data_IF_581133366593
#
_entry.id   IF_581133366593
#
_cell.length_a   1.000
_cell.length_b   1.000
_cell.length_c   1.000
_cell.angle_alpha   90.00
_cell.angle_beta   90.00
_cell.angle_gamma   90.00
#
_symmetry.space_group_name_H-M   'P 1'
#
loop_
_entity.id
_entity.type
_entity.pdbx_description
1 polymer ?
#
# COMPACT_ATOMS: atom_id res chain seq x y z
N UNK A 1 12.77 5.35 -7.28
CA UNK A 1 12.48 4.67 -6.18
C UNK A 1 10.96 4.38 -6.19
N UNK A 2 11.13 3.24 -5.90
CA UNK A 2 9.42 2.75 -4.97
C UNK A 2 9.37 2.29 -3.71
N UNK A 3 8.87 2.91 -2.72
CA UNK A 3 8.34 2.45 -1.19
C UNK A 3 7.69 0.77 -1.11
N UNK A 4 8.35 0.09 -0.58
CA UNK A 4 8.11 -1.73 -0.38
C UNK A 4 7.83 -1.54 1.28
N UNK A 5 7.03 -2.39 1.88
CA UNK A 5 7.50 -3.27 3.25
C UNK A 5 7.38 -4.57 2.93
N UNK A 6 8.47 -5.51 3.96
CA UNK A 6 8.51 -6.67 3.27
C UNK A 6 9.11 -7.55 5.12
N UNK A 7 8.95 -9.01 4.65
CA UNK A 7 9.14 -9.76 6.03
C UNK A 7 7.18 -10.26 6.39
N UNK A 8 7.62 -10.99 7.65
CA UNK A 8 6.29 -11.26 8.28
C UNK A 8 5.22 -10.74 8.86
N UNK A 9 4.12 -11.41 8.64
CA UNK A 9 2.75 -10.20 9.05
C UNK A 9 2.99 -10.16 10.34
N UNK A 10 2.71 -8.63 10.35
CA UNK A 10 3.23 -7.43 11.83
C UNK A 10 4.20 -7.36 11.77
N UNK A 11 5.47 -7.74 11.24
CA UNK A 11 6.81 -7.98 11.84
C UNK A 11 7.49 -6.83 10.88
N UNK A 12 6.72 -6.13 9.56
CA UNK A 12 7.57 -5.91 8.54
C UNK A 12 7.96 -4.63 8.46
N UNK A 13 9.14 -4.63 7.56
CA UNK A 13 9.95 -3.68 7.53
C UNK A 13 10.51 -2.56 6.23
N UNK A 14 10.99 -1.65 6.39
CA UNK A 14 10.92 -0.46 4.91
C UNK A 14 11.55 -1.30 4.31
N UNK A 15 11.54 -1.27 3.25
CA UNK A 15 12.29 -1.31 1.90
C UNK A 15 12.10 -0.31 0.59
N UNK A 16 13.31 -0.25 -0.39
CA UNK A 16 13.17 0.54 -1.73
C UNK A 16 13.28 -0.22 -2.89
N UNK A 17 12.88 -0.02 -3.72
CA UNK A 17 12.97 -0.60 -5.30
C UNK A 17 13.76 0.33 -5.95
N UNK A 18 15.02 0.46 -6.72
CA UNK A 18 15.80 1.03 -7.31
C UNK A 18 16.63 1.03 -8.48
N UNK A 19 15.76 0.67 -9.70
CA UNK A 19 16.27 0.16 -11.22
C UNK A 19 16.08 -1.53 -10.55
N UNK A 20 14.94 -1.47 -10.22
CA UNK A 20 14.59 -3.59 -10.08
C UNK A 20 15.27 -3.66 -8.88
N UNK A 21 16.43 -3.11 -8.15
CA UNK A 21 16.86 -3.63 -7.27
C UNK A 21 15.81 -4.08 -5.42
N UNK A 22 16.32 -4.71 -4.95
CA UNK A 22 15.19 -4.84 -3.54
C UNK A 22 15.96 -4.60 -2.62
N UNK A 23 16.25 -2.96 -1.99
CA UNK A 23 16.70 -2.90 -0.63
C UNK A 23 16.34 -2.84 0.80
N UNK A 24 16.68 -3.08 1.82
CA UNK A 24 16.55 -3.23 3.09
C UNK A 24 16.08 -1.75 3.74
N UNK A 25 15.98 -1.02 3.81
CA UNK A 25 16.03 0.51 4.46
C UNK A 25 15.31 0.33 5.88
N UNK A 26 15.69 -0.85 6.50
CA UNK A 26 14.98 -0.89 8.14
C UNK A 26 15.85 -0.35 9.36
N UNK A 27 16.94 0.11 9.15
CA UNK A 27 18.22 0.64 9.58
C UNK A 27 17.75 2.67 9.49
N UNK A 28 16.85 2.98 8.65
CA UNK A 28 16.41 4.01 8.37
C UNK A 28 16.10 4.65 9.84
N UNK A 29 15.29 3.94 10.30
CA UNK A 29 14.56 4.25 11.88
C UNK A 29 12.99 4.86 12.10
N UNK A 30 12.23 4.53 10.61
CA UNK A 30 11.05 5.10 10.24
C UNK A 30 10.09 4.06 9.63
N UNK A 31 8.67 4.27 9.89
CA UNK A 31 8.00 3.45 8.69
C UNK A 31 7.31 4.22 7.85
N UNK A 32 6.70 3.81 6.59
CA UNK A 32 5.87 4.35 5.70
C UNK A 32 4.42 4.62 6.62
N UNK A 33 4.51 5.59 7.19
CA UNK A 33 2.86 5.72 8.05
C UNK A 33 2.81 7.64 7.99
N UNK A 34 1.67 7.40 8.89
CA UNK A 34 1.24 8.88 8.68
C UNK A 34 2.57 10.40 8.95
N UNK A 35 3.36 9.70 9.91
CA UNK A 35 4.20 10.65 10.74
C UNK A 35 5.36 10.70 9.59
N UNK A 36 5.48 9.64 9.15
CA UNK A 36 6.57 9.92 7.48
C UNK A 36 6.31 10.64 6.57
N UNK A 37 5.06 10.83 6.12
CA UNK A 37 4.91 11.34 5.40
C UNK A 37 4.64 12.61 5.74
N UNK A 38 3.76 13.34 6.77
CA UNK A 38 3.66 14.27 6.92
C UNK A 38 5.04 14.98 7.56
N UNK A 39 5.97 14.26 7.71
CA UNK A 39 6.89 15.14 8.28
C UNK A 39 8.81 15.22 6.83
N UNK A 40 8.22 14.80 6.20
CA UNK A 40 8.94 15.08 4.65
C UNK A 40 10.15 13.86 5.04
N UNK A 41 9.47 12.48 5.33
CA UNK A 41 9.66 11.76 5.35
C UNK A 41 10.42 11.11 4.42
N UNK A 42 9.95 11.30 2.92
CA UNK A 42 10.58 10.62 1.62
C UNK A 42 11.85 11.43 1.25
N UNK A 43 12.21 12.71 2.06
CA UNK A 43 13.34 13.37 1.47
C UNK A 43 14.44 13.07 2.38
N UNK A 44 13.80 12.58 3.86
CA UNK A 44 14.91 12.20 4.92
C UNK A 44 15.03 10.52 4.73
N UNK A 45 14.34 10.00 3.62
CA UNK A 45 14.56 8.35 3.37
C UNK A 45 15.64 8.84 1.48
N UNK A 46 15.37 9.93 0.71
CA UNK A 46 16.25 9.72 0.13
C UNK A 46 17.85 10.20 0.48
N UNK A 47 17.73 11.04 1.22
CA UNK A 47 19.40 11.33 1.96
C UNK A 47 19.81 10.36 2.42
N UNK A 48 19.33 9.26 3.27
CA UNK A 48 19.60 8.19 3.61
C UNK A 48 20.10 7.28 3.13
N UNK A 49 19.37 6.74 1.58
CA UNK A 49 19.85 5.97 1.02
C UNK A 49 21.08 6.68 0.14
N UNK A 50 21.30 7.74 -0.21
CA UNK A 50 22.84 8.40 -0.84
C UNK A 50 23.13 8.10 0.13
N UNK A 51 23.76 8.50 1.62
CA UNK A 51 24.36 8.37 2.48
C UNK A 51 25.17 7.03 2.61
N UNK A 52 23.95 5.77 2.58
CA UNK A 52 24.53 4.15 2.44
C UNK A 52 24.83 3.43 1.27
N UNK A 53 24.84 4.99 -0.04
CA UNK A 53 25.13 4.30 -1.43
C UNK A 53 25.94 3.06 -2.02
N UNK A 54 25.18 1.56 -2.42
CA UNK A 54 26.33 0.64 -2.21
C UNK A 54 26.77 -0.30 -1.10
N UNK A 55 25.84 0.27 0.23
CA UNK A 55 26.22 -0.25 1.55
C UNK A 55 24.77 -0.59 1.89
N UNK A 56 23.65 -0.56 1.45
CA UNK A 56 22.15 -1.04 1.03
C UNK A 56 22.39 -2.14 1.36
N UNK A 57 21.65 -3.20 2.01
CA UNK A 57 21.42 -4.35 2.19
C UNK A 57 20.59 -4.76 0.77
N UNK A 58 20.93 -5.66 0.15
CA UNK A 58 20.04 -6.20 -0.96
C UNK A 58 19.02 -7.60 -0.39
N UNK A 59 18.10 -7.30 -0.75
CA UNK A 59 16.91 -8.39 -0.25
C UNK A 59 16.36 -9.66 -1.63
N UNK A 60 15.75 -10.33 -1.32
CA UNK A 60 15.30 -11.52 -2.47
C UNK A 60 14.11 -10.66 -2.95
N UNK A 61 13.79 -11.03 -4.27
CA UNK A 61 12.52 -10.84 -4.46
C UNK A 61 11.63 -11.52 -4.45
N UNK A 62 11.99 -13.04 -3.98
CA UNK A 62 10.88 -14.27 -3.37
C UNK A 62 10.61 -13.58 -1.67
N UNK A 63 10.93 -12.11 -1.52
CA UNK A 63 10.72 -11.87 0.41
C UNK A 63 8.87 -11.25 0.33
N UNK A 64 8.19 -11.96 1.30
CA UNK A 64 6.67 -11.29 1.24
C UNK A 64 6.59 -9.93 1.11
N UNK A 65 5.76 -9.17 1.10
CA UNK A 65 5.28 -8.02 0.35
C UNK A 65 4.33 -7.86 1.91
N UNK A 66 4.81 -6.93 2.52
CA UNK A 66 3.26 -6.30 3.39
C UNK A 66 2.70 -5.24 2.67
N UNK A 67 1.82 -4.55 3.07
CA UNK A 67 1.45 -3.37 2.14
C UNK A 67 2.83 -1.87 2.23
N UNK A 68 2.66 -1.69 1.58
CA UNK A 68 3.22 -0.79 1.05
C UNK A 68 2.93 1.05 2.73
N UNK A 69 1.51 0.82 3.09
CA UNK A 69 1.72 1.80 4.43
C UNK A 69 1.49 1.04 5.57
N UNK A 70 2.15 1.24 6.25
CA UNK A 70 2.24 0.97 7.55
C UNK A 70 0.66 1.85 8.03
N UNK A 71 -0.70 1.09 8.61
CA UNK A 71 -1.46 1.29 9.80
C UNK A 71 -2.01 2.91 9.44
N UNK A 72 -2.60 2.78 8.04
CA UNK A 72 -3.25 4.28 7.56
C UNK A 72 -4.33 4.59 8.82
N UNK A 73 -4.61 6.08 9.00
CA UNK A 73 -5.67 6.21 10.23
C UNK A 73 -7.12 6.13 9.33
N UNK A 74 -7.38 6.39 8.20
CA UNK A 74 -8.40 6.24 7.61
C UNK A 74 -8.22 5.49 5.59
N UNK A 75 -9.03 4.46 5.47
CA UNK A 75 -9.02 4.29 3.70
C UNK A 75 -10.55 5.22 3.57
N UNK A 76 -10.32 5.93 2.53
CA UNK A 76 -11.52 6.71 2.02
C UNK A 76 -11.27 5.95 0.44
N UNK A 77 -12.49 5.56 0.18
CA UNK A 77 -13.25 4.97 -1.11
C UNK A 77 -14.15 5.69 -1.83
N UNK A 78 -13.95 5.63 -3.35
CA UNK A 78 -14.77 6.55 -4.13
C UNK A 78 -15.69 4.91 -4.72
N UNK A 79 -16.81 5.47 -4.58
CA UNK A 79 -17.63 4.58 -5.57
C UNK A 79 -17.91 5.54 -6.78
N UNK A 80 -18.70 3.91 -7.91
CA UNK A 80 -18.75 4.75 -9.26
C UNK A 80 -18.16 5.81 -9.78
N UNK A 81 -16.93 5.35 -9.96
CA UNK A 81 -15.50 6.56 -10.30
C UNK A 81 -15.21 6.06 -11.44
N UNK A 82 -15.71 4.96 -12.49
CA UNK A 82 -15.51 4.79 -13.77
C UNK A 82 -17.06 4.66 -14.37
N UNK A 83 -17.14 5.84 -15.82
CA UNK A 83 -18.47 5.61 -16.10
C UNK A 83 -19.16 4.12 -16.71
N UNK A 84 -17.94 3.18 -17.40
CA UNK A 84 -18.34 2.34 -17.77
C UNK A 84 -19.10 1.20 -16.94
N UNK A 85 -18.29 1.30 -15.44
CA UNK A 85 -18.85 0.13 -14.41
C UNK A 85 -20.16 0.97 -14.01
N UNK A 86 -20.54 2.32 -14.03
CA UNK A 86 -21.95 2.72 -13.87
C UNK A 86 -22.77 2.54 -14.63
N UNK A 87 -22.48 2.17 -16.36
CA UNK A 87 -23.42 1.65 -17.24
C UNK A 87 -23.67 0.04 -16.71
N UNK A 88 -22.93 -0.89 -16.19
CA UNK A 88 -22.74 -2.14 -16.07
C UNK A 88 -23.73 -2.44 -15.22
N UNK A 89 -23.75 -1.76 -14.48
CA UNK A 89 -24.42 -1.86 -13.02
C UNK A 89 -25.75 -1.46 -13.03
N UNK A 90 -26.52 -0.15 -14.45
CA UNK A 90 -27.16 0.41 -14.72
C UNK A 90 -28.05 1.60 -13.44
N UNK A 91 -26.55 2.31 -13.26
CA UNK A 91 -26.76 3.08 -12.32
C UNK A 91 -26.45 4.59 -12.56
N UNK A 92 -27.20 5.87 -12.20
CA UNK A 92 -26.90 6.77 -12.77
C UNK A 92 -25.63 7.41 -12.07
N UNK A 93 -24.70 7.85 -13.55
CA UNK A 93 -23.61 8.53 -13.19
C UNK A 93 -23.83 9.61 -12.09
N UNK A 94 -23.18 9.48 -10.80
CA UNK A 94 -23.14 10.55 -9.58
C UNK A 94 -22.69 11.76 -10.02
N UNK A 95 -23.61 13.07 -9.58
CA UNK A 95 -23.15 14.06 -9.48
C UNK A 95 -22.38 14.84 -8.88
N UNK A 96 -21.99 14.09 -7.71
CA UNK A 96 -20.99 14.12 -6.89
C UNK A 96 -20.43 12.93 -6.15
N UNK A 97 -19.09 12.39 -5.64
CA UNK A 97 -17.97 11.50 -5.44
C UNK A 97 -19.14 10.93 -4.18
N UNK A 98 -19.48 9.64 -4.70
CA UNK A 98 -19.92 8.88 -3.22
C UNK A 98 -18.86 8.07 -2.47
N UNK A 99 -18.17 8.97 -1.33
CA UNK A 99 -17.45 8.53 -0.18
C UNK A 99 -17.94 7.30 0.76
N UNK A 100 -17.31 6.56 0.58
CA UNK A 100 -17.18 5.71 2.26
C UNK A 100 -15.85 4.99 2.86
N UNK A 101 -15.67 4.54 3.82
CA UNK A 101 -14.78 3.89 4.34
C UNK A 101 -14.35 1.83 4.15
N UNK A 102 -13.16 1.75 3.95
CA UNK A 102 -12.56 1.04 4.12
C UNK A 102 -12.06 0.81 5.58
N UNK A 103 -12.01 -0.44 6.72
CA UNK A 103 -11.31 -0.41 7.91
C UNK A 103 -10.42 -0.74 7.77
N UNK A 104 -9.24 0.04 7.89
CA UNK A 104 -7.71 0.01 8.38
C UNK A 104 -7.50 -1.36 8.47
N UNK A 105 -8.05 -2.07 9.42
CA UNK A 105 -7.69 -3.25 9.23
C UNK A 105 -7.86 -4.89 8.23
N UNK A 106 -8.17 -4.21 6.98
CA UNK A 106 -8.47 -5.07 5.96
C UNK A 106 -7.65 -4.71 4.78
N UNK A 107 -6.83 -4.00 5.19
CA UNK A 107 -5.37 -3.82 4.49
C UNK A 107 -4.55 -4.85 4.57
N UNK A 108 -3.82 -5.78 3.39
CA UNK A 108 -3.30 -6.75 3.09
C UNK A 108 -1.93 -6.64 2.27
N UNK A 109 -0.87 -7.34 2.47
CA UNK A 109 0.18 -7.54 1.49
C UNK A 109 -0.11 -7.75 -0.14
N UNK A 110 0.30 -7.32 -0.95
CA UNK A 110 -0.30 -7.65 -2.07
C UNK A 110 -0.57 -9.19 -2.93
N UNK A 111 0.49 -10.07 -2.15
CA UNK A 111 0.39 -11.21 -2.71
C UNK A 111 -0.49 -12.04 -1.14
N UNK A 112 -0.70 -11.96 -0.01
CA UNK A 112 -1.47 -12.39 0.96
C UNK A 112 -2.51 -12.83 0.80
N UNK A 113 -2.90 -14.39 1.06
CA UNK A 113 -4.45 -14.48 0.74
C UNK A 113 -5.30 -13.61 1.70
N UNK A 114 -6.63 -13.35 0.73
CA UNK A 114 -7.66 -12.89 1.21
C UNK A 114 -8.48 -14.38 1.94
N UNK A 115 -9.01 -13.98 3.53
CA UNK A 115 -10.07 -14.98 4.21
C UNK A 115 -11.24 -14.72 3.95
N UNK A 116 -11.94 -15.30 2.83
CA UNK A 116 -13.20 -15.38 2.45
C UNK A 116 -14.25 -15.52 4.20
N UNK A 117 -15.17 -14.72 4.16
CA UNK A 117 -16.11 -14.94 5.10
C UNK A 117 -17.09 -15.89 5.17
N UNK A 118 -17.11 -17.11 5.99
CA UNK A 118 -17.79 -17.63 6.32
C UNK A 118 -19.13 -17.74 5.70
N UNK A 119 -19.90 -18.62 5.05
CA UNK A 119 -21.25 -18.23 3.80
C UNK A 119 -21.26 -17.19 3.05
N UNK A 120 -19.99 -16.76 2.54
CA UNK A 120 -19.95 -15.39 1.75
C UNK A 120 -20.43 -16.40 0.14
N UNK A 121 -21.57 -15.44 -0.46
CA UNK A 121 -22.10 -15.88 -1.25
C UNK A 121 -21.78 -15.25 -2.66
N UNK A 122 -21.09 -13.76 -2.72
CA UNK A 122 -21.36 -12.82 -3.49
C UNK A 122 -19.90 -12.03 -2.98
N UNK A 123 -18.43 -12.83 -2.65
CA UNK A 123 -17.53 -12.26 -2.69
C UNK A 123 -17.40 -11.64 -4.18
N UNK A 124 -16.62 -10.39 -4.35
CA UNK A 124 -16.62 -9.87 -6.13
C UNK A 124 -14.99 -9.05 -5.38
N UNK A 125 -14.57 -8.59 -6.92
CA UNK A 125 -13.35 -8.02 -7.08
C UNK A 125 -13.63 -6.09 -7.55
N UNK A 126 -12.67 -5.74 -6.95
CA UNK A 126 -12.06 -4.50 -7.74
C UNK A 126 -11.10 -3.83 -7.76
N UNK A 127 -10.33 -3.29 -8.80
CA UNK A 127 -8.69 -3.04 -9.23
C UNK A 127 -9.21 -1.38 -9.04
N UNK A 128 -8.64 -0.99 -8.30
CA UNK A 128 -8.27 0.66 -8.53
C UNK A 128 -7.04 1.34 -8.01
N UNK A 129 -7.65 2.29 -8.44
CA UNK A 129 -5.66 3.16 -8.25
C UNK A 129 -5.84 3.30 -6.49
N UNK A 130 -5.31 3.55 -5.69
CA UNK A 130 -5.30 3.97 -4.52
C UNK A 130 -4.00 5.09 -4.56
N UNK A 131 -4.30 6.29 -3.72
CA UNK A 131 -3.59 7.61 -3.62
C UNK A 131 -3.30 7.75 -1.97
N UNK A 132 -1.91 7.63 -2.01
CA UNK A 132 -1.11 7.85 -1.00
C UNK A 132 -1.05 10.02 -0.38
#
# INVERSE_FOLDING_TARGET
>A
MKLIRHGETGKEKTGVIIDDIWYDTSAFGEDHNEHFFETNGLKHLAIFIENNSGTLPEISKDIRLGSPIARPSKIVCVGLNYADHAKETNAAIPAEPVLFLKSTTALTGPFDNIVMPKNSVKTDWEVELAVV
#
